data_IF_191078224958
#
_entry.id   IF_191078224958
#
_cell.length_a   1.000
_cell.length_b   1.000
_cell.length_c   1.000
_cell.angle_alpha   90.00
_cell.angle_beta   90.00
_cell.angle_gamma   90.00
#
_symmetry.space_group_name_H-M   'P 1'
#
loop_
_entity.id
_entity.type
_entity.pdbx_description
1 polymer ?
#
# COMPACT_ATOMS: atom_id res chain seq x y z
N UNK A 1 52.45 -36.03 18.57
CA UNK A 1 52.73 -37.07 18.83
C UNK A 1 54.03 -36.52 18.68
N UNK A 2 55.16 -36.37 19.68
CA UNK A 2 56.56 -36.45 19.65
C UNK A 2 57.37 -38.05 18.64
N UNK A 3 57.89 -37.43 17.67
CA UNK A 3 58.94 -38.64 17.31
C UNK A 3 60.31 -38.39 17.96
N UNK A 4 60.66 -39.96 18.20
CA UNK A 4 62.02 -40.16 19.17
C UNK A 4 62.97 -40.18 17.64
N UNK A 5 64.07 -38.81 17.90
CA UNK A 5 65.14 -38.22 17.47
C UNK A 5 65.98 -40.02 17.13
N UNK A 6 66.37 -40.19 16.09
CA UNK A 6 67.31 -40.73 16.05
C UNK A 6 68.69 -40.75 16.66
N UNK A 7 69.49 -41.91 16.66
CA UNK A 7 70.82 -41.88 17.36
C UNK A 7 71.50 -40.90 16.26
N UNK A 8 72.50 -40.20 16.70
CA UNK A 8 73.84 -39.88 15.73
C UNK A 8 74.21 -40.45 15.26
N UNK A 9 74.44 -40.67 13.33
CA UNK A 9 75.12 -41.62 12.52
C UNK A 9 76.56 -42.00 13.15
N UNK A 10 76.76 -43.07 13.20
CA UNK A 10 77.94 -43.73 13.97
C UNK A 10 79.02 -43.16 12.82
N UNK A 11 80.11 -42.67 12.88
CA UNK A 11 81.23 -42.40 12.27
C UNK A 11 82.22 -43.32 12.77
N UNK A 12 82.72 -43.98 12.22
CA UNK A 12 84.33 -44.66 12.08
C UNK A 12 85.29 -44.06 12.26
N UNK A 13 85.30 -42.75 11.92
CA UNK A 13 86.74 -41.86 11.61
C UNK A 13 86.52 -41.22 13.21
N UNK A 14 85.31 -40.87 13.43
CA UNK A 14 85.38 -40.06 14.80
C UNK A 14 85.56 -41.05 16.48
N UNK A 15 85.18 -42.20 16.19
CA UNK A 15 84.66 -43.61 17.14
C UNK A 15 85.06 -44.80 16.72
N UNK A 16 86.33 -45.23 16.62
CA UNK A 16 86.06 -46.80 15.80
C UNK A 16 85.95 -47.81 16.97
N UNK A 17 86.16 -47.54 18.69
CA UNK A 17 85.67 -48.85 18.98
C UNK A 17 84.50 -48.43 20.01
N UNK A 18 83.48 -48.04 19.32
CA UNK A 18 81.88 -47.72 19.97
C UNK A 18 80.81 -47.83 19.17
N UNK A 19 82.00 -47.83 17.39
CA UNK A 19 80.75 -47.69 16.33
C UNK A 19 79.99 -49.27 16.30
N UNK A 20 80.43 -50.50 16.56
CA UNK A 20 78.93 -50.98 16.82
C UNK A 20 77.86 -50.85 17.49
N UNK A 21 78.52 -50.86 18.84
CA UNK A 21 77.00 -50.12 19.64
C UNK A 21 76.52 -49.45 19.66
N UNK A 22 76.65 -48.02 18.69
CA UNK A 22 76.14 -47.27 18.25
C UNK A 22 75.56 -47.54 16.95
N UNK A 23 76.11 -48.33 16.30
CA UNK A 23 75.16 -49.35 14.62
C UNK A 23 74.52 -50.57 15.14
N UNK A 24 74.84 -50.92 16.37
CA UNK A 24 73.52 -51.52 16.98
C UNK A 24 71.96 -50.80 17.49
N UNK A 25 72.36 -50.15 18.65
CA UNK A 25 71.44 -48.77 19.54
C UNK A 25 70.94 -47.95 17.92
N UNK A 26 71.44 -48.00 16.92
CA UNK A 26 70.86 -46.83 16.01
C UNK A 26 69.70 -48.00 15.09
N UNK A 27 69.92 -49.17 14.51
CA UNK A 27 69.75 -50.30 14.14
C UNK A 27 68.37 -50.94 14.52
N UNK A 28 67.96 -50.90 15.98
CA UNK A 28 67.32 -50.82 17.21
C UNK A 28 65.96 -50.05 17.00
N UNK A 29 66.62 -48.34 16.77
CA UNK A 29 65.66 -47.40 16.55
C UNK A 29 64.58 -47.29 15.77
N UNK A 30 65.13 -48.03 14.45
CA UNK A 30 64.64 -47.74 13.05
C UNK A 30 63.61 -48.25 13.26
N UNK A 31 63.08 -49.47 13.61
CA UNK A 31 61.43 -50.42 13.37
C UNK A 31 60.55 -49.30 14.25
N UNK A 32 61.27 -48.82 15.73
CA UNK A 32 59.71 -47.57 16.48
C UNK A 32 59.87 -46.53 15.88
N UNK A 33 61.21 -45.83 15.10
CA UNK A 33 60.82 -45.01 14.27
C UNK A 33 60.01 -44.62 13.38
N UNK A 34 59.47 -46.41 12.58
CA UNK A 34 58.60 -46.32 11.32
C UNK A 34 57.76 -45.97 11.96
N UNK A 35 57.11 -46.76 12.86
CA UNK A 35 55.92 -46.95 13.38
C UNK A 35 54.88 -46.03 13.89
N UNK A 36 56.75 -44.95 14.57
CA UNK A 36 55.55 -43.44 15.07
C UNK A 36 55.73 -42.78 14.20
N UNK A 37 56.08 -42.95 12.98
CA UNK A 37 56.17 -42.25 11.61
C UNK A 37 54.63 -42.68 10.75
N UNK A 38 54.70 -44.00 10.96
CA UNK A 38 53.52 -43.97 10.32
C UNK A 38 51.95 -44.03 11.67
N UNK A 39 51.81 -43.97 12.56
CA UNK A 39 51.19 -43.61 13.03
C UNK A 39 50.97 -41.80 13.29
N UNK A 40 51.99 -41.31 13.12
CA UNK A 40 52.02 -39.73 12.60
C UNK A 40 51.03 -39.31 11.68
N UNK A 41 52.08 -40.15 10.67
CA UNK A 41 50.86 -40.21 9.20
C UNK A 41 49.11 -40.47 9.07
N UNK A 42 48.76 -41.27 10.28
CA UNK A 42 47.46 -41.72 10.27
C UNK A 42 46.86 -40.36 11.32
N UNK A 43 47.74 -39.90 11.97
CA UNK A 43 47.06 -38.24 12.90
C UNK A 43 46.98 -37.16 12.07
N UNK A 44 47.72 -37.51 11.43
CA UNK A 44 47.83 -36.38 10.00
C UNK A 44 46.52 -36.03 9.48
N UNK A 45 46.46 -37.70 8.82
CA UNK A 45 44.96 -38.26 8.24
C UNK A 45 44.53 -37.66 8.47
N UNK A 46 43.67 -37.88 9.71
CA UNK A 46 42.54 -38.36 10.43
C UNK A 46 42.15 -36.66 10.55
N UNK A 47 42.99 -35.70 10.73
CA UNK A 47 43.01 -34.36 11.27
C UNK A 47 42.66 -33.72 10.20
N UNK A 48 43.51 -33.95 8.87
CA UNK A 48 43.23 -33.78 7.58
C UNK A 48 41.82 -33.63 7.23
N UNK A 49 41.14 -35.28 7.41
CA UNK A 49 39.85 -35.34 7.29
C UNK A 49 39.02 -34.13 7.95
N UNK A 50 39.10 -34.35 8.94
CA UNK A 50 38.23 -33.47 10.50
C UNK A 50 38.27 -31.74 10.06
N UNK A 51 39.58 -31.25 9.67
CA UNK A 51 39.44 -29.57 8.63
C UNK A 51 38.80 -30.05 7.55
N UNK A 52 39.18 -30.69 6.70
CA UNK A 52 37.82 -30.85 5.26
C UNK A 52 36.96 -31.31 5.76
N UNK A 53 36.05 -31.98 6.11
CA UNK A 53 34.62 -31.57 7.11
C UNK A 53 34.09 -30.96 7.14
N UNK A 54 34.96 -29.78 8.35
CA UNK A 54 34.68 -28.71 8.78
C UNK A 54 34.52 -27.78 8.19
N UNK A 55 35.22 -27.48 7.01
CA UNK A 55 35.47 -26.40 6.24
C UNK A 55 34.21 -26.89 5.26
N UNK A 56 33.89 -27.98 4.70
CA UNK A 56 32.68 -28.67 4.05
C UNK A 56 31.21 -28.28 4.80
N UNK A 57 31.30 -28.28 6.20
CA UNK A 57 29.99 -28.00 6.66
C UNK A 57 29.94 -26.33 6.89
N UNK A 58 31.13 -25.67 7.37
CA UNK A 58 31.03 -23.87 6.94
C UNK A 58 30.48 -23.71 5.88
N UNK A 59 30.85 -24.09 4.77
CA UNK A 59 30.65 -23.67 2.95
C UNK A 59 29.11 -23.87 3.12
N UNK A 60 28.40 -24.59 3.66
CA UNK A 60 26.90 -25.11 3.27
C UNK A 60 26.48 -24.59 4.07
N UNK A 61 26.47 -23.94 5.35
CA UNK A 61 25.96 -23.23 6.19
C UNK A 61 26.06 -22.07 5.82
N UNK A 62 27.16 -21.59 5.11
CA UNK A 62 27.24 -20.08 4.21
C UNK A 62 26.48 -19.93 2.89
N UNK A 63 26.23 -20.86 2.40
CA UNK A 63 25.40 -21.21 1.21
C UNK A 63 23.90 -21.09 1.63
N UNK A 64 23.42 -21.93 2.66
CA UNK A 64 22.14 -22.00 3.60
C UNK A 64 21.78 -20.37 4.01
N UNK A 65 22.86 -19.34 4.30
CA UNK A 65 22.78 -18.15 4.46
C UNK A 65 22.53 -17.48 3.54
N UNK A 66 23.38 -17.34 2.58
CA UNK A 66 23.78 -16.46 1.20
C UNK A 66 22.27 -16.71 0.44
N UNK A 67 21.51 -18.18 0.44
CA UNK A 67 20.54 -18.68 -0.44
C UNK A 67 19.28 -17.78 0.47
N UNK A 68 19.00 -17.64 2.11
CA UNK A 68 18.35 -16.98 3.09
C UNK A 68 18.30 -15.74 2.53
N UNK A 69 19.40 -14.87 2.70
CA UNK A 69 19.97 -13.53 2.24
C UNK A 69 18.93 -13.52 0.58
N UNK A 70 19.38 -14.23 0.02
CA UNK A 70 19.05 -14.16 -1.66
C UNK A 70 17.29 -13.93 -1.65
N UNK A 71 16.60 -15.03 -0.80
CA UNK A 71 15.06 -15.07 -1.07
C UNK A 71 14.77 -13.69 -0.40
N UNK A 72 15.24 -12.79 0.84
CA UNK A 72 14.86 -12.20 1.76
C UNK A 72 15.23 -10.91 0.49
N UNK A 73 15.99 -10.80 -0.42
CA UNK A 73 16.11 -9.82 -1.25
C UNK A 73 15.23 -9.96 -1.91
N UNK A 74 14.89 -11.12 -2.95
CA UNK A 74 13.69 -11.31 -4.01
C UNK A 74 12.82 -11.33 -3.12
N UNK A 75 12.35 -11.10 -2.03
CA UNK A 75 10.44 -10.57 -1.45
C UNK A 75 10.69 -9.33 -0.84
N UNK A 76 11.78 -8.73 -0.46
CA UNK A 76 12.13 -7.05 -0.75
C UNK A 76 12.01 -6.45 -1.99
N UNK A 77 12.64 -6.81 -2.58
CA UNK A 77 12.41 -6.61 -4.85
C UNK A 77 10.72 -6.45 -4.69
N UNK A 78 10.21 -7.71 -4.38
CA UNK A 78 8.62 -7.85 -4.70
C UNK A 78 7.76 -6.71 -3.59
N UNK A 79 8.26 -6.72 -2.51
CA UNK A 79 7.57 -5.49 -1.76
C UNK A 79 7.74 -4.46 -2.73
N UNK A 80 9.16 -3.77 -2.90
CA UNK A 80 9.30 -2.56 -3.64
C UNK A 80 8.69 -2.10 -5.03
N UNK A 81 8.74 -3.53 -5.80
CA UNK A 81 7.71 -3.79 -6.87
C UNK A 81 6.25 -3.45 -6.67
N UNK A 82 5.93 -4.02 -5.70
CA UNK A 82 4.19 -3.82 -5.17
C UNK A 82 3.99 -2.51 -4.89
N UNK A 83 4.65 -1.83 -3.92
CA UNK A 83 4.95 -0.59 -3.64
C UNK A 83 5.27 0.47 -4.84
N UNK A 84 5.96 0.44 -5.91
CA UNK A 84 5.94 0.91 -7.13
C UNK A 84 4.93 0.63 -7.97
N UNK A 85 4.20 -0.10 -7.98
CA UNK A 85 2.94 -0.41 -8.35
C UNK A 85 1.98 0.17 -7.98
N UNK A 86 1.47 0.49 -6.96
CA UNK A 86 0.51 0.89 -5.87
C UNK A 86 0.66 2.72 -6.22
N UNK A 87 2.49 3.17 -6.37
CA UNK A 87 2.69 4.34 -6.39
C UNK A 87 2.68 4.85 -7.82
N UNK A 88 2.64 3.59 -8.91
CA UNK A 88 2.89 4.02 -9.95
C UNK A 88 0.73 3.87 -10.65
N UNK A 89 -0.13 3.04 -9.90
CA UNK A 89 -1.57 2.76 -10.10
C UNK A 89 -1.95 4.33 -9.33
N UNK A 90 -1.10 4.72 -8.37
CA UNK A 90 -1.50 6.31 -8.06
C UNK A 90 -1.33 7.24 -9.15
N UNK A 91 -0.50 6.86 -10.21
CA UNK A 91 0.16 8.10 -10.85
C UNK A 91 -0.39 7.68 -12.27
N UNK A 92 -1.24 6.78 -12.69
CA UNK A 92 -1.48 6.15 -14.01
C UNK A 92 -2.86 6.38 -14.21
N UNK A 93 -3.95 7.08 -14.65
CA UNK A 93 -4.27 7.57 -15.54
C UNK A 93 -4.88 8.84 -16.03
N UNK A 94 -5.08 9.56 -14.62
CA UNK A 94 -5.50 10.90 -15.32
C UNK A 94 -4.89 12.23 -14.32
N UNK A 95 -3.66 12.28 -14.86
CA UNK A 95 -3.07 13.63 -14.37
C UNK A 95 -1.69 14.66 -15.20
N UNK A 96 -0.88 13.63 -15.28
CA UNK A 96 0.54 14.05 -15.37
C UNK A 96 0.99 14.91 -16.90
N UNK A 97 -0.13 14.89 -17.62
CA UNK A 97 0.48 15.70 -19.15
C UNK A 97 -0.77 17.20 -18.65
N UNK A 98 -1.82 16.87 -18.61
CA UNK A 98 -3.25 17.52 -17.86
C UNK A 98 -2.14 18.66 -16.88
N UNK A 99 -1.95 18.10 -15.90
CA UNK A 99 -1.16 18.75 -14.81
C UNK A 99 0.29 19.07 -14.87
N UNK A 100 1.18 18.70 -16.39
CA UNK A 100 2.00 18.99 -16.34
C UNK A 100 1.78 20.13 -17.55
N UNK A 101 0.92 20.68 -18.47
CA UNK A 101 -0.20 21.46 -19.06
C UNK A 101 -0.49 22.84 -18.34
N UNK A 102 -1.15 22.44 -17.17
CA UNK A 102 -1.36 23.34 -16.33
C UNK A 102 -0.04 23.88 -15.33
N UNK A 103 0.37 22.60 -14.86
CA UNK A 103 1.87 23.55 -14.44
C UNK A 103 2.42 24.51 -15.23
N UNK A 104 2.81 24.37 -16.67
CA UNK A 104 3.70 25.12 -17.54
C UNK A 104 2.92 26.32 -17.85
N UNK A 105 1.49 25.93 -18.23
CA UNK A 105 0.66 27.33 -18.13
C UNK A 105 0.55 27.81 -16.99
N UNK A 106 0.41 27.47 -15.74
CA UNK A 106 0.51 28.44 -14.49
C UNK A 106 1.67 28.72 -14.01
N UNK A 107 3.69 28.18 -14.56
CA UNK A 107 4.43 29.01 -14.47
C UNK A 107 4.71 30.28 -15.87
N UNK A 108 4.25 29.77 -16.79
CA UNK A 108 3.83 31.35 -17.24
C UNK A 108 3.13 32.51 -17.35
N UNK A 109 2.21 31.91 -16.29
CA UNK A 109 1.19 33.04 -16.12
C UNK A 109 2.09 33.66 -14.89
N UNK A 110 2.33 33.04 -13.91
CA UNK A 110 3.24 33.23 -12.85
C UNK A 110 4.20 34.11 -12.96
N UNK A 111 5.05 33.43 -14.25
CA UNK A 111 6.25 34.22 -14.78
C UNK A 111 5.64 35.87 -15.39
N UNK A 112 4.66 35.72 -16.21
CA UNK A 112 4.01 37.17 -16.70
C UNK A 112 3.40 37.92 -15.68
N UNK A 113 2.83 36.94 -14.62
CA UNK A 113 2.46 38.14 -13.32
C UNK A 113 3.95 38.70 -12.51
N UNK A 114 5.00 37.97 -12.42
CA UNK A 114 5.97 38.45 -11.89
C UNK A 114 6.76 39.59 -12.76
N UNK A 115 6.61 39.46 -13.71
CA UNK A 115 7.12 40.49 -15.26
C UNK A 115 6.82 41.75 -14.62
N UNK A 116 5.43 41.54 -14.85
CA UNK A 116 4.53 42.83 -14.37
C UNK A 116 4.25 43.08 -13.44
N UNK A 117 4.40 42.72 -12.01
CA UNK A 117 4.71 42.72 -10.86
C UNK A 117 6.34 43.58 -10.61
N UNK A 118 7.00 42.74 -11.30
CA UNK A 118 8.49 43.71 -11.21
C UNK A 118 8.43 44.82 -11.97
N UNK A 119 7.98 45.09 -12.71
CA UNK A 119 8.02 46.04 -14.14
C UNK A 119 6.82 47.62 -13.32
N UNK A 120 5.32 47.03 -12.48
CA UNK A 120 4.96 47.81 -11.95
C UNK A 120 5.61 48.85 -10.55
N UNK A 121 6.59 47.56 -9.99
CA UNK A 121 7.12 47.70 -8.88
C UNK A 121 8.51 48.53 -8.75
N UNK A 122 9.12 48.26 -9.92
CA UNK A 122 10.27 49.28 -10.27
C UNK A 122 9.78 50.66 -10.47
N UNK A 123 8.79 51.13 -11.44
CA UNK A 123 7.98 52.03 -11.46
C UNK A 123 7.39 53.02 -10.95
N UNK A 124 6.84 52.09 -9.37
CA UNK A 124 6.47 52.73 -8.78
C UNK A 124 6.90 52.64 -7.35
N UNK A 125 8.18 52.17 -7.47
CA UNK A 125 8.43 52.90 -5.84
C UNK A 125 9.85 52.55 -5.73
N UNK A 126 10.24 53.79 -6.37
CA UNK A 126 11.26 55.06 -5.70
C UNK A 126 10.62 55.67 -4.71
N UNK A 127 11.78 54.18 -3.69
CA UNK A 127 11.65 54.92 -2.06
C UNK A 127 10.93 54.00 -1.10
N UNK A 128 11.23 52.53 -0.89
CA UNK A 128 10.59 52.21 0.85
C UNK A 128 11.75 51.10 1.12
N UNK A 129 12.57 50.84 1.48
CA UNK A 129 13.33 49.85 2.37
C UNK A 129 12.21 48.89 2.88
N UNK A 130 12.26 47.25 2.99
CA UNK A 130 11.65 46.34 3.69
C UNK A 130 13.01 46.00 3.71
N UNK A 131 13.00 45.86 5.17
CA UNK A 131 14.46 45.62 5.58
C UNK A 131 14.87 44.15 6.41
N UNK A 132 14.01 43.16 6.35
CA UNK A 132 14.31 42.13 6.38
C UNK A 132 13.75 40.81 5.24
N UNK A 133 14.59 40.33 4.61
CA UNK A 133 13.83 39.38 3.42
C UNK A 133 13.08 37.99 4.06
N UNK A 134 13.63 38.04 5.16
CA UNK A 134 12.94 36.67 6.24
C UNK A 134 11.38 36.76 6.65
N UNK A 135 11.04 38.14 6.74
CA UNK A 135 9.53 38.47 7.57
C UNK A 135 9.03 38.14 6.21
N UNK A 136 9.42 38.97 4.74
CA UNK A 136 8.48 38.85 3.77
C UNK A 136 8.17 37.33 3.16
N UNK A 137 9.44 36.82 3.52
CA UNK A 137 9.05 35.21 2.67
C UNK A 137 8.17 34.39 4.27
N UNK A 138 8.29 34.94 5.14
CA UNK A 138 7.08 34.19 6.35
C UNK A 138 5.58 34.36 6.54
N UNK A 139 5.48 35.78 6.23
CA UNK A 139 4.35 35.89 5.98
C UNK A 139 3.65 35.53 4.46
N UNK A 140 4.57 35.17 3.42
CA UNK A 140 3.90 34.97 2.57
C UNK A 140 4.17 33.23 2.48
N UNK A 141 4.38 32.28 3.40
CA UNK A 141 4.51 31.40 3.47
C UNK A 141 3.38 30.81 4.33
N UNK A 142 2.77 31.44 5.16
CA UNK A 142 1.80 31.61 5.95
C UNK A 142 0.31 31.68 5.19
N UNK A 143 0.74 32.54 4.21
CA UNK A 143 -0.50 33.00 3.66
C UNK A 143 -0.90 31.29 2.22
N UNK A 144 0.50 31.33 1.76
CA UNK A 144 0.61 29.86 1.20
C UNK A 144 -0.14 28.72 1.63
N UNK A 145 0.43 28.50 2.96
CA UNK A 145 -0.30 27.42 3.92
C UNK A 145 -1.53 27.47 4.22
N UNK A 146 -2.12 28.72 4.06
CA UNK A 146 -3.12 28.96 4.09
C UNK A 146 -4.21 28.39 3.22
N UNK A 147 -3.48 28.55 1.73
CA UNK A 147 -4.19 28.24 0.41
C UNK A 147 -3.72 27.23 0.11
N UNK A 148 -2.76 26.21 0.56
CA UNK A 148 -2.71 24.67 0.39
C UNK A 148 -2.87 23.98 1.70
N UNK A 149 -3.36 24.50 2.61
CA UNK A 149 -4.30 24.25 3.77
C UNK A 149 -5.80 23.46 3.72
N UNK A 150 -6.26 24.05 2.71
CA UNK A 150 -7.28 23.29 2.06
C UNK A 150 -7.11 21.89 1.86
N UNK A 151 -7.10 21.17 2.36
CA UNK A 151 -6.63 19.21 2.48
C UNK A 151 -8.66 19.04 2.07
N UNK A 152 -8.88 20.06 1.36
CA UNK A 152 -10.54 19.51 0.66
C UNK A 152 -10.43 20.15 -0.60
N UNK A 153 -9.41 19.52 -1.58
CA UNK A 153 -9.40 20.60 -3.07
C UNK A 153 -11.13 20.56 -3.17
N UNK A 154 -11.10 22.19 -3.36
CA UNK A 154 -12.17 22.86 -4.00
C UNK A 154 -11.57 22.53 -5.27
N UNK A 155 -12.57 21.26 -6.04
CA UNK A 155 -13.20 21.27 -7.06
C UNK A 155 -13.40 22.38 -8.18
N UNK A 156 -12.56 23.30 -8.25
CA UNK A 156 -12.96 25.07 -8.31
C UNK A 156 -13.08 24.64 -9.86
N UNK A 157 -14.91 23.83 -10.42
CA UNK A 157 -14.91 23.95 -11.96
C UNK A 157 -14.42 23.07 -12.51
N UNK A 158 -15.49 22.05 -13.64
CA UNK A 158 -14.67 21.36 -14.59
C UNK A 158 -15.29 19.45 -14.07
N UNK A 159 -15.44 18.39 -14.62
CA UNK A 159 -15.79 17.56 -14.57
C UNK A 159 -14.70 16.08 -13.51
N UNK A 160 -15.54 15.85 -12.52
CA UNK A 160 -14.88 14.48 -11.65
C UNK A 160 -14.89 13.56 -12.66
N UNK A 161 -13.89 12.67 -13.45
CA UNK A 161 -14.17 11.37 -13.80
C UNK A 161 -13.68 10.45 -12.90
N UNK A 162 -14.25 9.22 -12.99
CA UNK A 162 -14.16 8.31 -11.98
C UNK A 162 -14.19 7.11 -12.67
N UNK A 163 -13.31 6.15 -12.88
CA UNK A 163 -13.31 5.00 -13.32
C UNK A 163 -14.69 3.66 -12.70
N UNK A 164 -15.12 3.42 -13.59
CA UNK A 164 -16.24 2.35 -13.53
C UNK A 164 -15.37 0.98 -13.41
N UNK A 165 -16.46 -0.03 -12.51
CA UNK A 165 -15.72 -0.70 -12.45
C UNK A 165 -17.16 -1.90 -11.17
N UNK A 166 -16.87 -2.69 -11.19
CA UNK A 166 -17.72 -3.77 -10.41
C UNK A 166 -16.90 -4.42 -8.77
N UNK A 167 -15.92 -4.39 -9.21
CA UNK A 167 -14.53 -4.61 -8.40
C UNK A 167 -14.51 -3.78 -6.93
N UNK A 168 -14.50 -3.98 -5.68
CA UNK A 168 -14.28 -3.28 -4.51
C UNK A 168 -12.74 -2.95 -4.91
N UNK A 169 -11.87 -1.68 -4.27
CA UNK A 169 -12.88 -0.96 -3.55
C UNK A 169 -13.76 -0.18 -4.67
N UNK A 170 -14.98 0.48 -4.40
CA UNK A 170 -15.59 1.69 -4.87
C UNK A 170 -14.91 2.83 -5.45
N UNK A 171 -14.65 3.35 -6.59
CA UNK A 171 -14.14 4.37 -7.03
C UNK A 171 -14.45 5.73 -5.90
N UNK A 172 -15.76 6.29 -5.18
CA UNK A 172 -15.66 7.11 -3.95
C UNK A 172 -15.41 6.30 -2.89
N UNK A 173 -14.36 5.94 -2.08
CA UNK A 173 -14.93 5.75 -0.73
C UNK A 173 -14.00 6.52 0.20
N UNK A 174 -14.29 6.23 1.57
CA UNK A 174 -13.16 7.02 2.44
C UNK A 174 -11.75 6.79 2.56
N UNK A 175 -11.60 7.51 2.94
CA UNK A 175 -9.85 7.05 3.25
C UNK A 175 -9.53 5.79 4.21
N UNK A 176 -9.22 4.83 4.19
CA UNK A 176 -9.42 4.07 5.42
C UNK A 176 -10.50 2.79 5.04
N UNK A 177 -11.55 3.09 5.13
CA UNK A 177 -12.79 2.34 4.41
C UNK A 177 -13.25 2.14 2.81
N UNK A 178 -12.41 0.66 2.67
CA UNK A 178 -12.60 0.54 1.19
C UNK A 178 -13.44 -0.24 1.03
N UNK A 179 -14.34 -0.65 1.81
CA UNK A 179 -15.77 -1.22 1.23
C UNK A 179 -17.13 -0.48 1.27
N UNK A 180 -17.17 0.91 1.89
CA UNK A 180 -17.87 1.97 1.93
C UNK A 180 -17.56 3.34 0.47
N UNK A 181 -19.12 2.81 -0.31
CA UNK A 181 -18.49 4.06 -1.11
C UNK A 181 -19.84 4.17 -2.42
N UNK A 182 -19.56 5.13 -3.21
CA UNK A 182 -20.09 4.98 -4.58
C UNK A 182 -19.78 4.15 -5.82
N UNK A 183 -20.12 2.97 -6.14
CA UNK A 183 -19.63 2.59 -7.07
C UNK A 183 -20.47 2.51 -8.73
N UNK A 184 -19.70 2.78 -10.08
CA UNK A 184 -20.04 2.64 -11.16
C UNK A 184 -20.31 1.46 -11.95
N UNK A 185 -21.29 0.15 -11.40
CA UNK A 185 -21.33 -1.13 -11.34
C UNK A 185 -21.49 -1.59 -13.21
N UNK A 186 -22.13 -0.62 -13.98
CA UNK A 186 -22.46 -0.71 -15.49
C UNK A 186 -22.40 0.52 -16.56
N UNK A 187 -22.37 0.31 -17.19
CA UNK A 187 -22.93 1.57 -17.92
C UNK A 187 -24.26 1.93 -17.20
N UNK A 188 -24.33 3.39 -17.50
CA UNK A 188 -25.57 4.39 -17.06
C UNK A 188 -26.25 3.58 -15.84
N UNK A 189 -25.38 3.30 -14.83
CA UNK A 189 -25.77 2.57 -13.41
C UNK A 189 -24.35 3.33 -12.21
N UNK A 190 -25.33 3.64 -11.40
CA UNK A 190 -24.45 3.73 -10.07
C UNK A 190 -24.92 3.26 -8.82
N UNK A 191 -24.66 2.79 -7.87
CA UNK A 191 -24.20 2.29 -6.46
C UNK A 191 -24.19 2.69 -5.39
N UNK A 192 -24.36 2.86 -4.42
CA UNK A 192 -23.99 3.11 -3.11
C UNK A 192 -23.74 1.65 -2.13
N UNK A 193 -22.79 1.86 -2.02
CA UNK A 193 -22.24 0.33 -0.86
C UNK A 193 -21.66 0.76 0.47
N UNK A 194 -21.90 -0.54 1.67
CA UNK A 194 -21.33 -0.20 2.98
C UNK A 194 -21.37 -1.67 3.17
N UNK A 195 -20.29 -1.74 3.77
CA UNK A 195 -19.36 -3.17 3.82
C UNK A 195 -19.65 -3.88 2.94
N UNK A 196 -19.22 -3.82 1.65
CA UNK A 196 -18.65 -4.38 0.74
C UNK A 196 -19.88 -4.93 -0.26
N UNK A 197 -21.17 -4.34 0.06
CA UNK A 197 -22.55 -5.13 -0.14
C UNK A 197 -23.25 -2.93 -0.87
N UNK A 198 -23.81 -3.61 -1.62
CA UNK A 198 -24.61 -2.84 -2.67
C UNK A 198 -25.93 -2.65 -1.84
N UNK A 199 -26.45 -1.41 -1.81
CA UNK A 199 -27.24 -0.99 -0.61
C UNK A 199 -28.66 -0.45 -1.62
N UNK A 200 -28.50 0.55 -2.12
CA UNK A 200 -28.92 1.57 -3.10
C UNK A 200 -28.32 1.46 -4.44
N UNK A 201 -28.84 1.44 -5.50
CA UNK A 201 -28.68 0.99 -6.93
C UNK A 201 -29.65 1.91 -7.71
N UNK A 202 -29.41 2.79 -8.37
CA UNK A 202 -30.16 2.96 -9.99
C UNK A 202 -29.68 2.40 -11.10
N UNK A 203 -30.43 1.38 -12.13
CA UNK A 203 -29.74 1.05 -13.30
C UNK A 203 -29.83 1.89 -14.38
N UNK A 204 -28.99 1.35 -15.63
CA UNK A 204 -29.65 2.26 -16.97
C UNK A 204 -30.87 2.13 -17.18
N UNK A 205 -32.00 1.83 -16.71
CA UNK A 205 -33.51 2.16 -16.61
C UNK A 205 -34.07 3.19 -16.08
N UNK A 206 -33.31 3.40 -15.49
CA UNK A 206 -33.86 5.06 -14.07
C UNK A 206 -34.36 4.66 -12.77
N UNK A 207 -34.13 3.03 -13.08
CA UNK A 207 -34.98 2.68 -11.98
C UNK A 207 -34.48 2.58 -10.83
N UNK A 208 -34.88 2.76 -9.31
CA UNK A 208 -34.25 2.81 -8.28
C UNK A 208 -34.72 1.33 -7.15
N UNK A 209 -33.35 0.90 -7.15
CA UNK A 209 -33.53 -0.48 -6.38
C UNK A 209 -33.28 0.09 -4.82
N UNK A 210 -33.54 -0.54 -3.93
CA UNK A 210 -33.08 -0.65 -2.29
C UNK A 210 -33.10 -1.81 -1.70
N UNK A 211 -31.89 -2.80 -1.36
CA UNK A 211 -31.55 -3.68 -1.24
C UNK A 211 -31.68 -4.77 -2.56
N UNK A 212 -31.89 -3.99 -3.19
CA UNK A 212 -31.81 -5.14 -4.65
C UNK A 212 -30.65 -4.61 -5.95
N UNK A 213 -30.15 -5.48 -6.82
CA UNK A 213 -29.64 -5.36 -7.66
C UNK A 213 -30.13 -4.94 -8.95
N UNK A 214 -31.18 -5.56 -9.19
CA UNK A 214 -32.07 -5.97 -9.91
C UNK A 214 -33.48 -5.79 -9.97
N UNK A 215 -33.74 -3.80 -10.01
CA UNK A 215 -35.06 -3.49 -9.97
C UNK A 215 -36.03 -3.48 -10.72
N UNK A 216 -37.26 -4.24 -10.85
CA UNK A 216 -38.07 -4.45 -11.37
C UNK A 216 -39.22 -2.74 -11.73
N UNK A 217 -39.33 -2.14 -11.04
CA UNK A 217 -40.45 -0.92 -11.14
C UNK A 217 -39.46 -0.03 -10.38
N UNK A 218 -39.42 1.31 -11.14
CA UNK A 218 -39.11 2.18 -10.65
C UNK A 218 -38.71 2.72 -9.46
N UNK A 219 -39.33 2.00 -8.35
CA UNK A 219 -38.76 2.22 -6.92
C UNK A 219 -38.94 0.97 -6.33
N UNK A 220 -38.16 -0.18 -6.26
CA UNK A 220 -37.93 -1.32 -5.87
C UNK A 220 -37.46 -1.46 -4.19
N UNK A 221 -38.00 -2.00 -3.56
CA UNK A 221 -37.27 -2.15 -2.03
C UNK A 221 -37.74 -3.45 -1.76
N UNK A 222 -36.39 -4.41 -1.64
CA UNK A 222 -36.56 -5.44 -1.26
C UNK A 222 -36.12 -5.38 0.29
N UNK A 223 -37.49 -4.90 1.07
CA UNK A 223 -37.93 -5.13 2.57
C UNK A 223 -39.01 -5.53 2.42
N UNK A 224 -39.57 -6.22 3.79
CA UNK A 224 -41.02 -6.43 4.03
C UNK A 224 -41.75 -5.33 4.25
N UNK A 225 -41.37 -3.99 4.28
CA UNK A 225 -41.83 -3.26 5.09
C UNK A 225 -41.29 -1.84 4.20
N UNK A 226 -42.25 -0.74 4.09
CA UNK A 226 -41.84 0.53 3.90
C UNK A 226 -42.38 1.66 5.03
N UNK A 227 -41.10 2.54 6.00
CA UNK A 227 -41.76 3.71 7.10
C UNK A 227 -41.40 4.59 5.97
N UNK A 228 -43.18 5.46 6.25
CA UNK A 228 -43.10 6.76 6.11
C UNK A 228 -43.21 7.48 7.71
N UNK A 229 -41.75 8.01 7.84
CA UNK A 229 -41.82 8.89 9.21
C UNK A 229 -42.80 9.59 9.76
N UNK A 230 -43.43 10.45 9.06
CA UNK A 230 -44.05 11.45 9.71
C UNK A 230 -45.55 11.06 9.70
N UNK A 231 -46.18 11.10 10.46
CA UNK A 231 -47.93 11.06 10.24
C UNK A 231 -48.58 12.47 9.49
N UNK A 232 -49.34 12.33 8.60
CA UNK A 232 -50.44 13.45 8.19
C UNK A 232 -51.62 12.96 7.96
N UNK A 233 -52.48 14.29 8.66
CA UNK A 233 -54.23 14.11 8.55
C UNK A 233 -54.02 15.16 7.96
N UNK A 234 -55.04 14.98 6.42
CA UNK A 234 -56.07 16.45 6.09
C UNK A 234 -56.67 16.62 6.66
N UNK A 235 -57.04 18.37 6.98
CA UNK A 235 -58.01 18.54 7.79
C UNK A 235 -59.04 18.35 7.72
N UNK A 236 -59.45 18.27 5.66
CA UNK A 236 -60.61 17.74 5.15
C UNK A 236 -60.27 16.96 4.17
N UNK A 237 -61.66 16.47 3.22
CA UNK A 237 -61.36 15.90 1.74
C UNK A 237 -61.13 17.00 0.94
N UNK A 238 -61.03 18.34 1.34
CA UNK A 238 -60.92 19.13 0.16
C UNK A 238 -59.17 20.02 0.56
N UNK A 239 -58.74 19.35 1.09
CA UNK A 239 -57.46 20.23 1.93
C UNK A 239 -56.28 19.93 0.58
N UNK A 240 -55.43 21.01 1.20
CA UNK A 240 -54.64 21.14 -0.13
C UNK A 240 -53.89 19.76 -0.61
N UNK A 241 -53.49 18.99 -1.71
CA UNK A 241 -52.76 18.26 -1.79
C UNK A 241 -52.65 17.68 -3.41
N UNK A 242 -51.98 16.81 -3.70
CA UNK A 242 -51.71 16.93 -5.35
C UNK A 242 -52.08 15.28 -5.91
N UNK A 243 -52.04 14.92 -6.46
CA UNK A 243 -52.78 13.33 -6.93
C UNK A 243 -51.47 12.51 -7.02
N UNK A 244 -51.83 11.69 -6.16
CA UNK A 244 -50.70 10.84 -5.74
C UNK A 244 -50.51 10.66 -4.45
N UNK A 245 -50.41 11.89 -3.81
CA UNK A 245 -49.93 11.60 -2.19
C UNK A 245 -50.78 10.27 -1.69
N UNK A 246 -49.62 10.08 -0.79
CA UNK A 246 -50.28 8.68 0.24
C UNK A 246 -49.87 9.32 1.48
N UNK A 247 -50.41 9.16 2.48
CA UNK A 247 -50.04 9.87 4.31
C UNK A 247 -51.02 8.99 4.83
N UNK A 248 -50.64 8.78 6.34
CA UNK A 248 -51.26 7.67 7.14
C UNK A 248 -51.36 8.68 9.01
N UNK A 249 -52.27 8.72 9.41
CA UNK A 249 -52.11 8.59 10.87
C UNK A 249 -52.79 7.26 11.70
N UNK A 250 -53.14 7.42 13.26
CA UNK A 250 -53.41 6.44 14.02
C UNK A 250 -54.89 5.46 13.61
N UNK A 251 -55.44 5.57 12.16
CA UNK A 251 -56.63 5.59 12.14
C UNK A 251 -56.90 5.33 10.93
N UNK A 252 -56.36 6.10 9.82
CA UNK A 252 -56.42 5.79 8.74
C UNK A 252 -55.21 6.40 7.78
N UNK A 253 -55.38 5.44 6.69
CA UNK A 253 -54.73 5.85 5.64
C UNK A 253 -55.50 6.28 4.33
N UNK A 254 -55.04 7.55 3.61
CA UNK A 254 -55.16 8.93 2.66
C UNK A 254 -54.50 8.72 1.64
N UNK A 255 -55.26 9.14 0.50
CA UNK A 255 -54.62 8.92 -0.74
C UNK A 255 -55.60 10.20 -1.39
N UNK A 256 -54.56 10.82 -2.07
CA UNK A 256 -55.30 12.26 -2.57
C UNK A 256 -55.40 11.43 -3.89
N UNK A 257 -57.02 11.39 -4.49
CA UNK A 257 -56.77 10.83 -5.83
C UNK A 257 -57.20 11.84 -7.30
N UNK A 258 -57.23 13.16 -6.80
CA UNK A 258 -57.13 14.47 -7.46
C UNK A 258 -56.77 15.87 -7.18
N UNK A 259 -56.32 17.22 -7.60
CA UNK A 259 -55.75 17.91 -6.74
C UNK A 259 -57.61 18.15 -5.72
N UNK A 260 -56.70 18.44 -4.64
CA UNK A 260 -57.22 18.82 -3.11
C UNK A 260 -58.60 17.76 -3.17
N UNK A 261 -58.33 16.65 -3.37
CA UNK A 261 -59.51 15.47 -3.63
C UNK A 261 -58.56 14.05 -2.43
N UNK A 262 -59.29 13.84 -1.04
CA UNK A 262 -58.72 12.93 -0.70
C UNK A 262 -59.58 12.10 -0.55
N UNK A 263 -59.45 10.89 -0.43
CA UNK A 263 -59.83 9.72 0.23
C UNK A 263 -59.20 8.92 1.05
N UNK A 264 -59.36 8.16 2.17
CA UNK A 264 -59.36 7.51 3.26
C UNK A 264 -59.49 6.01 3.18
N UNK A 265 -58.84 5.25 3.67
CA UNK A 265 -59.68 3.83 4.28
C UNK A 265 -59.28 3.30 5.81
N UNK A 266 -59.86 3.12 6.66
CA UNK A 266 -60.03 3.21 8.16
C UNK A 266 -59.40 1.84 8.44
N UNK A 267 -57.97 2.04 9.35
CA UNK A 267 -57.33 0.79 9.75
C UNK A 267 -57.78 0.44 10.89
N UNK A 268 -57.89 -1.12 11.12
CA UNK A 268 -58.27 -1.64 12.21
C UNK A 268 -57.18 -2.30 12.82
N UNK A 269 -57.03 -2.97 13.87
CA UNK A 269 -56.52 -4.01 14.43
C UNK A 269 -56.94 -5.09 14.23
N UNK A 270 -55.83 -5.57 13.48
CA UNK A 270 -56.17 -7.65 12.95
C UNK A 270 -55.90 -8.35 14.19
#
# INVERSE_FOLDING_TARGET
MPISALPTPPSRAASPSTFADQADALLAALPLFVDEANALQSDVTGKQVTVSSTYSAAMAAGLASAAANAAAATQAKAQAEYARDQALDGLGAADNSQVLGQLVGALAYVLDLASKATGETIENRGTFGVTDRAELYALMFTELLDKIGVTARAISGGDVILRAGTTLPPPLSPAGDRDTGVQFPGADAVALLTAGLERLRVDASGRVGIGTNAPSGLLDVADDKVRIRLAKTPATATASGTQGEICWDATYLYVCTATNTWRRVALTTW
#
